data_IF_938993926850
#
_entry.id   IF_938993926850
#
_cell.length_a   1.000
_cell.length_b   1.000
_cell.length_c   1.000
_cell.angle_alpha   90.00
_cell.angle_beta   90.00
_cell.angle_gamma   90.00
#
_symmetry.space_group_name_H-M   'P 1'
#
loop_
_entity.id
_entity.type
_entity.pdbx_description
1 polymer ?
#
# COMPACT_ATOMS: atom_id res chain seq x y z
N UNK A 1 8.92 -44.18 -3.05
CA UNK A 1 9.16 -43.33 -1.84
C UNK A 1 10.31 -42.03 -1.90
N UNK A 2 10.67 -41.75 -3.23
CA UNK A 2 11.64 -40.43 -3.28
C UNK A 2 10.60 -39.40 -3.41
N UNK A 3 9.27 -39.65 -3.62
CA UNK A 3 8.77 -37.93 -3.92
C UNK A 3 8.57 -37.49 -2.35
N UNK A 4 7.64 -38.24 -0.86
CA UNK A 4 7.68 -37.52 -0.31
C UNK A 4 9.07 -37.19 0.44
N UNK A 5 10.17 -37.32 0.14
CA UNK A 5 11.60 -36.93 0.37
C UNK A 5 12.03 -35.06 -0.61
N UNK A 6 11.69 -35.33 -1.43
CA UNK A 6 11.66 -34.35 -2.38
C UNK A 6 10.67 -33.30 -1.93
N UNK A 7 9.50 -33.65 -2.03
CA UNK A 7 8.52 -32.51 -1.02
C UNK A 7 8.37 -31.63 -0.17
N UNK A 8 9.53 -32.81 1.37
CA UNK A 8 9.60 -32.71 2.05
C UNK A 8 11.14 -31.34 2.06
N UNK A 9 11.94 -31.73 1.05
CA UNK A 9 13.02 -31.21 0.42
C UNK A 9 12.97 -29.51 0.11
N UNK A 10 11.96 -29.37 -0.62
CA UNK A 10 11.50 -28.03 -1.18
C UNK A 10 10.71 -26.66 -0.22
N UNK A 11 9.89 -27.68 1.04
CA UNK A 11 9.53 -26.46 1.94
C UNK A 11 10.79 -26.80 3.25
N UNK A 12 11.96 -27.68 2.83
CA UNK A 12 13.30 -27.71 3.90
C UNK A 12 13.83 -26.24 3.46
N UNK A 13 13.70 -26.09 1.65
CA UNK A 13 14.81 -25.22 0.72
C UNK A 13 14.07 -23.85 1.27
N UNK A 14 12.65 -23.57 1.45
CA UNK A 14 12.01 -22.30 1.43
C UNK A 14 12.28 -21.95 2.95
N UNK A 15 11.91 -22.94 3.75
CA UNK A 15 11.92 -22.66 5.52
C UNK A 15 13.69 -21.76 5.26
N UNK A 16 14.69 -22.66 4.71
CA UNK A 16 16.28 -22.28 4.74
C UNK A 16 16.47 -20.48 4.06
N UNK A 17 15.55 -20.43 2.91
CA UNK A 17 15.53 -19.16 2.62
C UNK A 17 14.89 -17.94 3.25
N UNK A 18 13.64 -18.58 4.14
CA UNK A 18 13.29 -17.50 5.05
C UNK A 18 14.00 -16.88 5.97
N UNK A 19 14.65 -18.33 6.71
CA UNK A 19 16.09 -17.84 8.34
C UNK A 19 16.69 -17.28 7.47
N UNK A 20 17.61 -17.61 6.39
CA UNK A 20 18.78 -16.82 5.98
C UNK A 20 18.00 -15.12 5.61
N UNK A 21 17.12 -14.92 4.75
CA UNK A 21 16.49 -13.77 4.44
C UNK A 21 16.20 -13.12 6.08
N UNK A 22 15.99 -13.98 6.97
CA UNK A 22 15.81 -12.74 8.33
C UNK A 22 16.70 -12.74 8.96
N UNK A 23 18.34 -14.06 8.88
CA UNK A 23 19.56 -13.45 9.69
C UNK A 23 20.09 -12.37 8.71
N UNK A 24 19.78 -12.16 7.20
CA UNK A 24 20.73 -11.27 6.99
C UNK A 24 19.85 -9.98 7.24
N UNK A 25 18.60 -9.77 7.53
CA UNK A 25 18.24 -8.46 7.72
C UNK A 25 19.12 -8.20 9.52
N UNK A 26 18.40 -9.56 10.05
CA UNK A 26 19.05 -9.14 11.75
C UNK A 26 20.57 -8.94 11.97
N UNK A 27 20.93 -9.53 11.05
CA UNK A 27 22.27 -9.65 11.24
C UNK A 27 23.35 -7.94 10.43
N UNK A 28 22.34 -7.57 9.33
CA UNK A 28 23.06 -6.27 9.02
C UNK A 28 22.60 -5.33 9.87
N UNK A 29 21.41 -5.34 10.95
CA UNK A 29 20.56 -4.93 11.83
C UNK A 29 21.59 -4.62 13.00
N UNK A 30 21.78 -5.58 13.56
CA UNK A 30 23.41 -5.59 14.75
C UNK A 30 24.48 -4.87 13.93
N UNK A 31 24.71 -5.90 12.84
CA UNK A 31 26.21 -4.75 12.28
C UNK A 31 26.28 -3.78 12.53
N UNK A 32 25.22 -2.91 11.56
CA UNK A 32 25.00 -1.43 12.23
C UNK A 32 24.78 -0.87 13.08
N UNK A 33 24.22 -1.44 14.24
CA UNK A 33 23.89 -1.06 15.39
C UNK A 33 25.57 -1.09 16.54
N UNK A 34 26.32 -2.17 15.81
CA UNK A 34 27.82 -2.05 16.73
C UNK A 34 28.74 -1.06 15.77
N UNK A 35 28.66 -1.09 14.32
CA UNK A 35 29.54 -0.09 13.65
C UNK A 35 28.99 1.77 14.20
N UNK A 36 27.61 2.01 13.83
CA UNK A 36 27.08 2.90 14.07
C UNK A 36 27.73 4.02 15.89
N UNK A 37 28.31 5.12 15.22
CA UNK A 37 28.21 6.15 16.09
C UNK A 37 27.07 6.73 17.57
N UNK A 38 27.00 5.84 18.71
CA UNK A 38 26.00 5.71 19.12
C UNK A 38 25.88 7.21 20.58
N UNK A 39 25.16 8.67 19.87
CA UNK A 39 25.84 9.62 20.83
C UNK A 39 23.69 10.28 20.77
N UNK A 40 23.29 9.64 21.78
CA UNK A 40 21.98 9.76 22.29
C UNK A 40 22.09 11.30 22.63
N UNK A 41 20.76 12.27 22.17
CA UNK A 41 20.68 13.40 23.00
C UNK A 41 19.19 13.54 23.25
N UNK A 42 18.39 14.63 23.81
CA UNK A 42 17.07 14.31 23.89
C UNK A 42 16.33 14.87 23.00
N UNK A 43 17.31 16.01 21.85
CA UNK A 43 16.62 15.67 20.28
C UNK A 43 16.58 15.51 19.35
N UNK A 44 17.27 14.37 19.24
CA UNK A 44 17.46 12.83 18.59
C UNK A 44 16.23 12.29 18.78
N UNK A 45 15.87 12.31 20.05
CA UNK A 45 14.64 11.50 20.63
C UNK A 45 13.13 11.51 20.73
N UNK A 46 13.20 13.03 20.49
CA UNK A 46 11.95 13.61 20.39
C UNK A 46 11.39 13.22 19.19
N UNK A 47 9.75 13.72 18.87
CA UNK A 47 9.63 13.89 17.89
C UNK A 47 9.47 15.08 16.83
N UNK A 48 9.89 14.30 15.16
CA UNK A 48 10.30 15.87 14.48
C UNK A 48 9.03 16.85 14.39
N UNK A 49 9.08 18.15 14.47
CA UNK A 49 8.18 18.54 14.16
C UNK A 49 8.21 20.33 13.89
N UNK A 50 9.19 19.83 12.99
CA UNK A 50 9.91 21.12 12.61
C UNK A 50 10.41 22.04 13.12
N UNK A 51 11.00 21.73 14.73
CA UNK A 51 11.34 22.56 16.02
C UNK A 51 11.06 23.20 16.54
N UNK A 52 9.43 22.70 16.39
CA UNK A 52 8.92 22.93 18.04
C UNK A 52 8.14 22.06 18.66
N UNK A 53 7.69 22.36 20.01
CA UNK A 53 7.42 21.13 20.81
C UNK A 53 5.70 20.91 20.52
N UNK A 54 5.47 19.50 20.68
CA UNK A 54 4.66 18.94 20.17
C UNK A 54 3.36 18.94 21.13
N UNK A 55 2.59 19.82 20.21
CA UNK A 55 1.39 19.98 20.94
C UNK A 55 -0.06 19.63 20.87
N UNK A 56 -0.85 19.03 21.76
CA UNK A 56 -2.15 18.55 21.55
C UNK A 56 -2.05 16.54 21.39
N UNK A 57 -3.30 16.73 21.42
CA UNK A 57 -3.30 14.95 20.96
C UNK A 57 -3.00 14.19 19.86
N UNK A 58 -2.35 13.09 20.12
CA UNK A 58 -1.88 12.17 19.02
C UNK A 58 -3.36 11.76 18.06
N UNK A 59 -4.27 11.42 18.97
CA UNK A 59 -5.50 11.19 18.23
C UNK A 59 -6.31 11.87 17.12
N UNK A 60 -5.89 11.73 15.95
CA UNK A 60 -6.26 12.18 14.91
C UNK A 60 -8.03 11.11 14.51
N UNK A 61 -8.78 11.85 13.68
CA UNK A 61 -9.98 11.42 12.86
C UNK A 61 -9.24 10.88 11.81
N UNK A 62 -9.24 9.67 11.45
CA UNK A 62 -8.69 8.87 10.51
C UNK A 62 -9.90 8.89 9.42
N UNK A 63 -9.79 9.29 7.94
CA UNK A 63 -11.04 9.16 7.12
C UNK A 63 -11.50 7.91 6.99
N UNK A 64 -12.74 7.58 6.88
CA UNK A 64 -13.42 6.67 6.85
C UNK A 64 -13.25 5.67 5.07
N UNK A 65 -12.50 6.35 4.54
CA UNK A 65 -12.27 6.08 3.17
C UNK A 65 -11.10 5.01 3.26
N UNK A 66 -10.36 4.94 3.95
CA UNK A 66 -9.44 4.01 4.27
C UNK A 66 -10.09 2.38 4.84
N UNK A 67 -10.73 2.76 5.40
CA UNK A 67 -11.60 1.68 6.12
C UNK A 67 -12.48 0.76 4.69
N UNK A 68 -12.84 1.93 3.73
CA UNK A 68 -13.66 1.53 2.88
C UNK A 68 -13.09 0.62 2.16
N UNK A 69 -11.60 1.34 1.94
CA UNK A 69 -10.40 0.58 1.04
C UNK A 69 -10.15 -0.97 1.03
N UNK A 70 -9.99 -0.89 2.77
CA UNK A 70 -9.29 -2.11 3.48
C UNK A 70 -10.67 -2.78 3.55
N UNK A 71 -12.12 -3.11 3.54
CA UNK A 71 -12.43 -3.51 3.58
C UNK A 71 -12.72 -4.35 1.82
N UNK A 72 -12.78 -3.62 0.74
CA UNK A 72 -12.93 -3.80 -0.44
C UNK A 72 -11.82 -5.00 -0.52
N UNK A 73 -10.50 -4.40 0.08
CA UNK A 73 -9.37 -5.50 0.23
C UNK A 73 -9.51 -6.55 0.04
N UNK A 74 -10.24 -7.16 1.56
CA UNK A 74 -10.16 -7.94 2.64
C UNK A 74 -11.26 -8.79 1.72
N UNK A 75 -12.27 -8.39 0.95
CA UNK A 75 -13.33 -9.13 0.39
C UNK A 75 -12.87 -9.32 -1.12
N UNK A 76 -12.14 -8.97 -1.69
CA UNK A 76 -11.36 -9.63 -2.74
C UNK A 76 -10.19 -10.62 -2.90
N UNK A 77 -9.61 -10.38 -1.20
CA UNK A 77 -8.81 -11.28 -1.04
C UNK A 77 -9.21 -12.65 -0.65
N UNK A 78 -10.58 -12.56 -0.27
CA UNK A 78 -11.72 -13.84 -0.16
C UNK A 78 -12.12 -14.50 -0.65
N UNK A 79 -12.10 -14.05 -2.00
CA UNK A 79 -12.56 -14.17 -3.28
C UNK A 79 -11.85 -14.86 -4.02
N UNK A 80 -10.22 -14.69 -4.08
CA UNK A 80 -9.03 -15.10 -4.69
C UNK A 80 -9.27 -16.40 -4.05
N UNK A 81 -9.35 -17.01 -2.79
CA UNK A 81 -9.17 -18.29 -1.78
C UNK A 81 -10.51 -19.57 -2.80
N UNK A 82 -11.32 -18.53 -3.09
CA UNK A 82 -12.40 -19.47 -3.81
C UNK A 82 -12.35 -20.09 -5.30
N UNK A 83 -11.21 -18.83 -6.13
CA UNK A 83 -10.86 -19.29 -6.84
C UNK A 83 -9.92 -20.22 -7.43
N UNK A 84 -8.65 -20.55 -6.37
CA UNK A 84 -8.13 -21.87 -6.49
C UNK A 84 -9.00 -23.17 -6.71
N UNK A 85 -9.72 -23.40 -5.80
CA UNK A 85 -10.44 -24.82 -6.00
C UNK A 85 -10.96 -24.95 -7.02
N UNK A 86 -11.93 -23.85 -7.73
CA UNK A 86 -12.88 -23.95 -8.79
C UNK A 86 -11.75 -24.31 -9.64
N UNK A 87 -10.01 -23.74 -9.83
CA UNK A 87 -9.32 -23.49 -10.46
C UNK A 87 -8.99 -24.76 -10.83
N UNK A 88 -8.77 -25.50 -9.95
CA UNK A 88 -8.39 -26.81 -10.19
C UNK A 88 -9.29 -27.84 -10.46
N UNK A 89 -10.93 -27.87 -10.07
CA UNK A 89 -11.57 -28.73 -10.38
C UNK A 89 -12.18 -28.29 -11.68
N UNK A 90 -12.14 -26.73 -12.13
CA UNK A 90 -12.14 -26.92 -13.78
C UNK A 90 -11.64 -27.38 -14.68
N UNK A 91 -9.84 -27.52 -14.21
CA UNK A 91 -8.90 -28.45 -15.22
C UNK A 91 -8.98 -29.73 -15.05
N UNK A 92 -9.92 -30.49 -14.52
CA UNK A 92 -9.98 -31.56 -14.68
C UNK A 92 -10.35 -32.23 -15.86
N UNK A 93 -9.78 -33.22 -16.32
CA UNK A 93 -10.40 -33.91 -17.44
C UNK A 93 -10.94 -34.85 -17.44
N UNK A 94 -11.19 -35.45 -16.01
CA UNK A 94 -12.03 -36.76 -15.70
C UNK A 94 -13.48 -36.19 -15.89
N UNK A 95 -13.40 -34.97 -15.51
CA UNK A 95 -15.00 -34.53 -15.38
C UNK A 95 -15.40 -34.24 -16.82
N UNK A 96 -14.43 -33.25 -17.49
CA UNK A 96 -15.06 -33.26 -18.64
C UNK A 96 -15.30 -34.12 -19.56
N UNK A 97 -14.96 -34.97 -19.67
CA UNK A 97 -14.99 -36.04 -20.27
C UNK A 97 -16.24 -36.81 -20.08
N UNK A 98 -16.85 -37.07 -18.91
CA UNK A 98 -17.80 -36.96 -18.13
C UNK A 98 -19.68 -36.82 -18.30
N UNK A 99 -18.89 -35.28 -18.26
CA UNK A 99 -20.11 -34.57 -18.29
C UNK A 99 -19.59 -33.13 -19.59
N UNK A 100 -20.06 -33.27 -20.35
CA UNK A 100 -19.13 -32.07 -21.67
C UNK A 100 -20.10 -31.20 -21.60
N UNK A 101 -21.37 -30.90 -20.30
CA UNK A 101 -21.90 -29.15 -20.37
C UNK A 101 -20.93 -28.73 -18.66
N UNK A 102 -20.38 -30.06 -18.19
CA UNK A 102 -19.73 -29.28 -17.26
C UNK A 102 -19.08 -28.12 -17.30
N UNK A 103 -18.09 -27.68 -18.42
CA UNK A 103 -17.42 -27.01 -17.71
C UNK A 103 -17.70 -25.61 -18.24
N UNK A 104 -18.72 -25.24 -18.89
CA UNK A 104 -19.63 -24.30 -19.60
C UNK A 104 -20.53 -24.11 -18.45
N UNK A 105 -20.98 -24.73 -17.31
CA UNK A 105 -21.27 -24.96 -15.75
C UNK A 105 -20.19 -23.96 -15.00
N UNK A 106 -19.27 -24.21 -14.89
CA UNK A 106 -18.40 -23.73 -13.47
C UNK A 106 -17.91 -22.91 -14.71
N UNK A 107 -17.66 -22.50 -15.20
CA UNK A 107 -17.36 -21.08 -16.09
C UNK A 107 -18.93 -20.12 -16.07
N UNK A 108 -19.62 -20.80 -16.22
CA UNK A 108 -21.02 -19.34 -15.73
C UNK A 108 -21.17 -19.24 -13.92
N UNK A 109 -21.13 -20.34 -13.39
CA UNK A 109 -20.76 -20.09 -11.93
C UNK A 109 -19.58 -19.11 -11.67
N UNK A 110 -17.98 -19.09 -12.22
CA UNK A 110 -17.29 -17.96 -11.98
C UNK A 110 -17.17 -16.86 -11.84
N UNK A 111 -18.29 -16.81 -13.40
CA UNK A 111 -18.47 -15.48 -13.83
C UNK A 111 -19.85 -14.55 -13.37
N UNK A 112 -20.80 -15.39 -12.81
CA UNK A 112 -21.75 -15.05 -11.93
C UNK A 112 -21.37 -14.46 -10.71
N UNK A 113 -20.22 -15.32 -10.10
CA UNK A 113 -19.25 -15.10 -8.23
C UNK A 113 -19.03 -13.89 -8.39
N UNK A 114 -17.89 -13.82 -9.47
CA UNK A 114 -17.33 -13.05 -10.11
C UNK A 114 -17.77 -11.29 -10.04
N UNK A 115 -18.92 -11.40 -10.78
CA UNK A 115 -19.91 -10.66 -11.45
C UNK A 115 -20.07 -9.93 -10.48
N UNK A 116 -21.21 -10.64 -9.01
CA UNK A 116 -21.67 -9.97 -8.08
C UNK A 116 -20.99 -9.22 -7.61
N UNK A 117 -19.41 -9.63 -7.05
CA UNK A 117 -18.57 -8.29 -6.39
C UNK A 117 -18.01 -7.38 -7.36
N UNK A 118 -18.23 -7.69 -8.70
CA UNK A 118 -17.98 -6.48 -9.70
C UNK A 118 -19.02 -5.55 -9.81
N UNK A 119 -19.78 -6.03 -9.36
CA UNK A 119 -20.98 -5.03 -8.89
C UNK A 119 -21.08 -4.37 -7.93
N UNK A 120 -20.76 -5.03 -6.93
CA UNK A 120 -20.59 -4.38 -5.71
C UNK A 120 -19.47 -3.27 -5.46
N UNK A 121 -18.80 -3.39 -6.49
CA UNK A 121 -16.80 -2.22 -6.65
C UNK A 121 -17.40 -1.58 -7.42
N UNK A 122 -18.62 -1.66 -8.79
CA UNK A 122 -18.98 -0.57 -9.48
C UNK A 122 -19.75 0.43 -8.77
N UNK A 123 -20.48 -0.32 -7.63
CA UNK A 123 -21.55 0.50 -6.75
C UNK A 123 -20.59 1.46 -5.80
N UNK A 124 -19.98 0.96 -5.10
CA UNK A 124 -18.68 2.28 -3.98
C UNK A 124 -17.96 3.06 -5.16
N UNK A 125 -17.55 2.20 -6.17
CA UNK A 125 -16.91 3.34 -7.17
C UNK A 125 -17.68 5.26 -7.47
N UNK A 126 -18.97 4.15 -7.88
CA UNK A 126 -19.92 5.08 -8.63
C UNK A 126 -20.39 6.37 -7.33
N UNK A 127 -20.41 5.58 -6.02
CA UNK A 127 -20.55 6.52 -4.95
C UNK A 127 -19.17 7.51 -4.43
N UNK A 128 -18.05 7.32 -5.40
CA UNK A 128 -17.10 8.37 -4.69
C UNK A 128 -16.11 7.88 -3.24
N UNK A 129 -16.69 6.85 -3.10
CA UNK A 129 -16.17 6.24 -1.55
C UNK A 129 -14.65 5.84 -1.91
N UNK A 130 -14.33 5.84 -3.30
CA UNK A 130 -12.94 5.57 -3.29
C UNK A 130 -12.20 6.49 -3.87
N UNK A 131 -12.41 7.79 -4.24
CA UNK A 131 -11.89 9.11 -4.19
C UNK A 131 -10.84 9.51 -3.06
N UNK A 132 -9.96 10.10 -3.32
CA UNK A 132 -9.27 11.14 -2.56
C UNK A 132 -9.76 12.89 -2.02
N UNK A 133 -9.55 12.83 -1.21
CA UNK A 133 -9.88 13.66 -0.96
C UNK A 133 -8.57 14.67 -0.59
N UNK A 134 -8.93 15.76 -2.11
CA UNK A 134 -7.46 16.66 -2.28
C UNK A 134 -7.47 17.72 -1.56
N UNK A 135 -6.42 17.87 0.17
CA UNK A 135 -6.31 18.75 0.69
C UNK A 135 -6.66 20.60 0.54
N UNK A 136 -7.51 21.33 0.30
CA UNK A 136 -7.73 22.97 -0.16
C UNK A 136 -6.46 23.45 0.11
N UNK A 137 -5.90 23.78 -0.17
CA UNK A 137 -4.73 24.35 1.09
C UNK A 137 -5.62 26.44 0.58
N UNK A 138 -6.39 26.46 2.02
CA UNK A 138 -7.12 27.77 2.17
C UNK A 138 -5.70 28.64 2.40
N UNK A 139 -5.55 30.03 1.61
CA UNK A 139 -4.05 30.35 2.00
C UNK A 139 -4.70 31.72 3.28
N UNK A 140 -3.89 31.59 4.40
CA UNK A 140 -4.04 32.40 4.97
C UNK A 140 -3.95 33.91 4.54
N UNK A 141 -5.46 34.07 4.94
CA UNK A 141 -6.40 35.95 4.66
C UNK A 141 -5.12 36.90 5.05
N UNK A 142 -4.20 37.45 4.84
CA UNK A 142 -3.56 38.66 5.75
C UNK A 142 -4.52 39.92 5.71
N UNK A 143 -4.77 40.37 6.90
CA UNK A 143 -4.65 41.70 6.66
C UNK A 143 -4.17 42.83 6.21
N UNK A 144 -3.42 42.68 5.12
CA UNK A 144 -2.42 43.18 4.65
C UNK A 144 -3.22 44.32 3.62
N UNK A 145 -1.99 45.48 3.48
CA UNK A 145 -2.64 46.45 2.42
C UNK A 145 -2.47 46.36 1.05
N UNK A 146 -1.44 45.31 0.97
CA UNK A 146 -1.65 44.88 -0.51
C UNK A 146 -2.99 43.86 -0.70
N UNK A 147 -3.07 44.14 -1.68
CA UNK A 147 -4.14 42.72 -2.41
C UNK A 147 -3.78 41.44 -2.24
N UNK A 148 -4.57 40.53 -2.45
CA UNK A 148 -4.02 38.98 -2.60
C UNK A 148 -3.76 38.66 -4.02
N UNK A 149 -4.04 39.48 -4.81
CA UNK A 149 -3.70 39.04 -6.40
C UNK A 149 -2.67 39.59 -6.71
N UNK A 150 -1.81 40.26 -6.15
CA UNK A 150 -0.67 40.70 -6.03
C UNK A 150 0.55 39.57 -5.76
N UNK A 151 -0.07 39.21 -4.06
CA UNK A 151 0.53 37.96 -3.65
C UNK A 151 0.20 35.92 -4.93
N UNK A 152 -0.67 36.39 -5.77
CA UNK A 152 -1.05 35.57 -6.32
C UNK A 152 -0.07 35.32 -7.67
N UNK A 153 -0.09 36.51 -8.25
CA UNK A 153 0.87 37.04 -9.23
C UNK A 153 2.64 36.47 -8.83
N UNK A 154 2.69 36.73 -7.80
CA UNK A 154 4.17 37.18 -7.04
C UNK A 154 4.26 35.53 -7.53
N UNK A 155 3.54 34.39 -6.81
CA UNK A 155 3.48 33.19 -6.26
C UNK A 155 3.75 32.51 -7.75
N UNK A 156 2.45 32.60 -8.38
CA UNK A 156 3.15 32.11 -10.10
C UNK A 156 3.98 32.03 -10.93
N UNK A 157 4.67 33.29 -10.30
CA UNK A 157 6.14 33.81 -11.13
C UNK A 157 6.91 33.43 -10.67
N UNK A 158 7.05 33.61 -9.14
CA UNK A 158 8.11 32.43 -8.14
C UNK A 158 7.77 31.14 -8.36
N UNK A 159 6.73 30.25 -8.88
CA UNK A 159 6.78 28.76 -8.79
C UNK A 159 7.22 28.11 -10.32
N UNK A 160 7.67 29.44 -10.91
CA UNK A 160 8.19 28.74 -12.54
C UNK A 160 9.72 28.83 -12.21
N UNK A 161 10.11 29.94 -11.23
CA UNK A 161 11.71 29.56 -11.01
C UNK A 161 12.30 28.28 -10.85
N UNK A 162 13.01 27.93 -11.67
CA UNK A 162 13.53 26.40 -11.89
C UNK A 162 14.27 26.29 -10.78
N UNK A 163 14.50 24.88 -10.33
CA UNK A 163 15.22 24.46 -9.05
C UNK A 163 16.45 25.12 -8.87
N UNK A 164 16.65 25.33 -7.55
CA UNK A 164 17.99 25.97 -7.21
C UNK A 164 18.79 25.00 -7.63
N UNK A 165 19.62 25.46 -8.69
CA UNK A 165 20.84 25.23 -8.79
C UNK A 165 21.66 25.37 -7.17
N UNK A 166 22.34 24.74 -6.47
CA UNK A 166 23.17 24.51 -5.34
C UNK A 166 23.88 24.91 -5.75
N UNK A 167 24.39 25.96 -5.68
CA UNK A 167 25.80 26.40 -5.80
C UNK A 167 26.95 26.00 -4.75
N UNK A 168 27.26 24.73 -5.21
CA UNK A 168 28.14 24.19 -4.25
C UNK A 168 29.57 24.94 -4.60
N UNK A 169 29.51 25.86 -3.76
CA UNK A 169 30.71 26.23 -3.09
C UNK A 169 31.64 25.22 -3.03
N UNK A 170 32.21 24.85 -3.79
CA UNK A 170 33.52 23.74 -3.32
C UNK A 170 34.66 24.72 -3.49
N UNK A 171 35.12 25.19 -2.32
CA UNK A 171 36.67 25.38 -2.15
C UNK A 171 37.19 24.79 -0.92
#
# INVERSE_FOLDING_TARGET
MNELGEVSGDFGLVLLFIIGGALFVIGGAIFSRILRPNRPNPEKLSTYECGEDPVGNARIQLNNRFYVAALIFLLFDVEIIFLFPWATVFADVELIREAPSWGYFALAEVILFAGILLVGLAYVWAKGDLDWVKPQVSGPKSNSKVPDSEYEAFNRRASQVPPLELVTTEN
#
